data_IF_755229980470
#
_entry.id   IF_755229980470
#
_cell.length_a   1.000
_cell.length_b   1.000
_cell.length_c   1.000
_cell.angle_alpha   90.00
_cell.angle_beta   90.00
_cell.angle_gamma   90.00
#
_symmetry.space_group_name_H-M   'P 1'
#
loop_
_entity.id
_entity.type
_entity.pdbx_description
1 polymer ?
#
# COMPACT_ATOMS: atom_id res chain seq x y z
N UNK A 1 11.82 -33.77 -11.32
CA UNK A 1 11.85 -33.08 -10.04
C UNK A 1 12.17 -31.41 -10.13
N UNK A 2 11.17 -30.79 -9.67
CA UNK A 2 11.47 -29.09 -9.71
C UNK A 2 12.26 -28.37 -8.99
N UNK A 3 13.44 -28.06 -9.90
CA UNK A 3 15.08 -27.85 -9.54
C UNK A 3 14.83 -26.20 -9.63
N UNK A 4 15.77 -25.65 -9.07
CA UNK A 4 16.45 -24.44 -8.35
C UNK A 4 15.52 -23.34 -9.83
N UNK A 5 15.80 -23.67 -10.79
CA UNK A 5 16.00 -22.81 -11.98
C UNK A 5 14.95 -22.50 -12.11
N UNK A 6 13.97 -24.10 -12.21
CA UNK A 6 11.92 -23.80 -12.12
C UNK A 6 12.13 -22.79 -11.21
N UNK A 7 12.12 -22.83 -10.09
CA UNK A 7 11.43 -21.74 -8.92
C UNK A 7 12.12 -20.19 -9.25
N UNK A 8 13.11 -20.34 -9.47
CA UNK A 8 13.37 -18.68 -10.12
C UNK A 8 12.82 -18.13 -11.25
N UNK A 9 12.19 -19.01 -12.17
CA UNK A 9 11.59 -18.71 -13.19
C UNK A 9 9.84 -18.36 -12.61
N UNK A 10 9.69 -18.82 -12.26
CA UNK A 10 8.68 -19.16 -11.91
C UNK A 10 8.10 -17.79 -10.82
N UNK A 11 9.53 -17.70 -9.72
CA UNK A 11 9.41 -16.33 -9.19
C UNK A 11 10.04 -15.02 -9.85
N UNK A 12 10.17 -15.06 -11.30
CA UNK A 12 10.03 -14.11 -12.72
C UNK A 12 8.58 -13.63 -12.68
N UNK A 13 8.05 -14.98 -13.00
CA UNK A 13 6.51 -14.85 -13.26
C UNK A 13 5.74 -13.90 -12.58
N UNK A 14 5.67 -14.79 -10.92
CA UNK A 14 5.17 -13.85 -9.85
C UNK A 14 5.41 -12.34 -9.61
N UNK A 15 6.96 -12.18 -9.92
CA UNK A 15 7.45 -10.43 -9.93
C UNK A 15 6.35 -9.82 -11.11
N UNK A 16 6.78 -10.40 -12.14
CA UNK A 16 5.42 -9.70 -13.64
C UNK A 16 3.85 -9.47 -13.35
N UNK A 17 3.28 -10.56 -12.58
CA UNK A 17 2.14 -10.74 -12.35
C UNK A 17 1.91 -9.66 -11.13
N UNK A 18 2.92 -9.37 -10.03
CA UNK A 18 2.58 -8.26 -8.74
C UNK A 18 2.92 -6.93 -9.81
N UNK A 19 3.82 -6.77 -10.65
CA UNK A 19 4.18 -5.93 -11.64
C UNK A 19 2.62 -5.04 -12.08
N UNK A 20 2.00 -5.98 -12.67
CA UNK A 20 0.68 -5.67 -13.73
C UNK A 20 -0.31 -5.37 -12.75
N UNK A 21 -0.27 -6.01 -11.31
CA UNK A 21 -1.46 -5.54 -10.53
C UNK A 21 -1.11 -4.13 -9.94
N UNK A 22 -0.06 -4.18 -9.49
CA UNK A 22 0.23 -2.47 -8.88
C UNK A 22 0.28 -1.92 -9.86
N UNK A 23 0.26 -1.81 -11.25
CA UNK A 23 0.17 -0.78 -12.26
C UNK A 23 -1.36 -0.01 -12.27
N UNK A 24 -2.61 -1.96 -11.99
CA UNK A 24 -3.72 -1.25 -11.98
C UNK A 24 -4.43 -0.32 -10.65
N UNK A 25 -3.23 -0.69 -9.49
CA UNK A 25 -3.86 0.36 -8.36
C UNK A 25 -2.96 1.86 -8.12
N UNK A 26 -1.88 1.69 -8.84
CA UNK A 26 -1.24 2.66 -9.08
C UNK A 26 -2.38 4.11 -9.95
N UNK A 27 -2.92 3.30 -10.93
CA UNK A 27 -3.80 4.06 -11.96
C UNK A 27 -4.99 4.34 -10.95
N UNK A 28 -5.93 3.43 -10.12
CA UNK A 28 -7.14 4.13 -9.25
C UNK A 28 -6.62 5.00 -8.49
N UNK A 29 -5.42 5.17 -7.61
CA UNK A 29 -4.87 5.76 -6.80
C UNK A 29 -4.65 6.89 -7.92
N UNK A 30 -4.09 6.65 -8.47
CA UNK A 30 -3.83 8.07 -9.09
C UNK A 30 -4.94 9.19 -9.39
N UNK A 31 -5.65 8.52 -9.70
CA UNK A 31 -7.52 8.81 -10.35
C UNK A 31 -8.41 9.08 -9.14
N UNK A 32 -8.15 8.89 -7.63
CA UNK A 32 -8.80 9.03 -6.71
C UNK A 32 -8.53 10.28 -6.40
N UNK A 33 -6.69 10.34 -5.95
CA UNK A 33 -6.47 11.69 -5.92
C UNK A 33 -6.64 13.07 -6.53
N UNK A 34 -6.81 13.05 -7.90
CA UNK A 34 -7.07 14.04 -9.09
C UNK A 34 -8.53 14.20 -8.67
N UNK A 35 -9.01 13.12 -8.33
CA UNK A 35 -10.40 13.84 -8.17
C UNK A 35 -10.65 14.49 -6.86
N UNK A 36 -9.68 14.15 -5.56
CA UNK A 36 -9.89 14.84 -4.92
C UNK A 36 -9.59 16.59 -4.76
N UNK A 37 -8.43 16.73 -5.51
CA UNK A 37 -7.42 17.66 -5.71
C UNK A 37 -8.72 18.37 -6.49
N UNK A 38 -9.40 17.61 -7.79
CA UNK A 38 -10.72 18.68 -8.61
C UNK A 38 -12.04 19.25 -7.53
N UNK A 39 -12.14 18.40 -6.56
CA UNK A 39 -13.26 18.65 -5.61
C UNK A 39 -12.82 20.00 -4.51
N UNK A 40 -11.34 20.00 -4.16
CA UNK A 40 -10.75 20.55 -3.34
C UNK A 40 -11.11 22.18 -3.87
N UNK A 41 -10.19 21.90 -5.58
CA UNK A 41 -10.30 23.42 -5.92
C UNK A 41 -11.53 24.02 -6.18
N UNK A 42 -12.46 23.05 -6.32
CA UNK A 42 -14.21 23.85 -6.31
C UNK A 42 -14.66 24.54 -5.34
N UNK A 43 -14.59 23.79 -3.85
CA UNK A 43 -14.89 24.46 -2.36
C UNK A 43 -14.05 25.74 -2.62
N UNK A 44 -12.52 25.72 -2.68
CA UNK A 44 -12.02 27.02 -2.21
C UNK A 44 -12.59 28.06 -3.65
N UNK A 45 -12.94 27.36 -4.84
CA UNK A 45 -13.82 28.84 -5.84
C UNK A 45 -14.66 29.02 -4.92
N UNK A 46 -15.71 28.22 -4.39
CA UNK A 46 -16.86 28.10 -3.62
C UNK A 46 -16.66 29.58 -2.53
N UNK A 47 -15.84 29.47 -1.79
CA UNK A 47 -15.15 29.86 -0.91
C UNK A 47 -15.25 31.75 -1.11
N UNK A 48 -14.45 31.77 -2.28
CA UNK A 48 -13.90 33.24 -2.81
C UNK A 48 -14.66 33.83 -3.67
N UNK A 49 -15.65 33.01 -4.28
CA UNK A 49 -16.72 33.90 -4.78
C UNK A 49 -18.23 34.19 -3.64
N UNK A 50 -18.03 33.74 -2.86
CA UNK A 50 -18.78 34.33 -1.53
C UNK A 50 -18.62 35.69 -0.94
N UNK A 51 -17.10 36.30 -1.48
CA UNK A 51 -16.65 37.14 -0.54
C UNK A 51 -17.22 38.27 -0.76
N UNK A 52 -18.04 38.67 0.47
CA UNK A 52 -18.28 40.04 0.95
C UNK A 52 -17.41 40.03 2.39
N UNK A 53 -16.56 40.83 2.87
CA UNK A 53 -15.61 40.90 4.47
C UNK A 53 -16.86 41.53 5.23
N UNK A 54 -16.45 40.27 6.30
CA UNK A 54 -17.07 40.58 7.88
C UNK A 54 -17.27 39.06 8.37
N UNK A 55 -17.87 38.81 9.56
CA UNK A 55 -17.50 37.96 10.93
C UNK A 55 -17.79 36.66 10.07
N UNK A 56 -19.09 36.84 9.09
CA UNK A 56 -19.42 36.03 8.28
C UNK A 56 -18.19 34.82 7.44
N UNK A 57 -16.87 35.58 6.91
CA UNK A 57 -16.15 34.95 6.27
C UNK A 57 -15.15 33.75 7.27
N UNK A 58 -15.19 33.85 8.59
CA UNK A 58 -14.72 32.56 9.61
C UNK A 58 -15.14 32.18 9.29
N UNK A 59 -16.75 31.67 9.69
CA UNK A 59 -18.03 30.95 9.35
C UNK A 59 -17.74 30.11 8.40
N UNK A 60 -17.59 30.49 7.22
CA UNK A 60 -17.30 29.88 5.73
C UNK A 60 -16.02 29.35 5.44
N UNK A 61 -14.91 29.82 5.91
CA UNK A 61 -13.44 29.13 6.18
C UNK A 61 -13.85 27.95 6.87
N UNK A 62 -14.68 27.90 8.06
CA UNK A 62 -14.82 26.80 9.20
C UNK A 62 -15.55 25.42 8.14
N UNK A 63 -16.56 26.19 7.67
CA UNK A 63 -17.56 25.55 6.65
C UNK A 63 -16.66 24.51 5.78
N UNK A 64 -15.86 25.74 4.70
CA UNK A 64 -14.98 25.17 3.51
C UNK A 64 -13.61 24.16 4.15
N UNK A 65 -13.12 24.29 5.94
CA UNK A 65 -12.60 23.12 5.86
C UNK A 65 -13.06 21.94 6.35
N UNK A 66 -14.64 21.92 6.98
CA UNK A 66 -14.96 21.02 7.55
C UNK A 66 -15.30 19.90 5.55
N UNK A 67 -15.81 20.58 5.08
CA UNK A 67 -15.87 19.95 3.54
C UNK A 67 -14.57 19.40 3.19
N UNK A 68 -13.38 20.09 3.15
CA UNK A 68 -12.61 19.73 2.68
C UNK A 68 -11.82 18.11 3.28
N UNK A 69 -12.00 18.27 4.73
CA UNK A 69 -11.91 17.06 5.05
C UNK A 69 -12.98 15.89 5.49
N UNK A 70 -14.04 16.23 5.10
CA UNK A 70 -14.95 15.45 4.49
C UNK A 70 -14.83 14.41 3.07
N UNK A 71 -14.06 15.91 1.96
CA UNK A 71 -13.62 15.19 0.82
C UNK A 71 -12.59 13.82 0.84
N UNK A 72 -11.39 14.22 2.00
CA UNK A 72 -10.48 13.57 2.08
C UNK A 72 -10.47 12.45 2.85
N UNK A 73 -11.59 12.04 3.88
CA UNK A 73 -11.92 11.31 4.70
C UNK A 73 -12.60 10.14 3.93
N UNK A 74 -13.69 10.34 2.81
CA UNK A 74 -14.43 9.70 1.87
C UNK A 74 -13.20 8.97 0.78
N UNK A 75 -12.35 10.29 0.28
CA UNK A 75 -11.07 9.48 -0.67
C UNK A 75 -10.20 8.38 0.52
N UNK A 76 -10.01 8.85 1.36
CA UNK A 76 -8.96 7.48 2.20
C UNK A 76 -9.97 6.06 2.97
N UNK A 77 -10.94 6.15 2.84
CA UNK A 77 -12.09 5.17 3.34
C UNK A 77 -12.06 4.13 1.79
N UNK A 78 -12.68 4.98 0.72
CA UNK A 78 -12.45 4.21 -0.54
C UNK A 78 -11.34 3.40 -0.83
N UNK A 79 -10.26 4.46 -0.93
CA UNK A 79 -8.79 3.35 -0.92
C UNK A 79 -8.51 2.69 -0.36
N UNK A 80 -8.86 2.76 1.14
CA UNK A 80 -8.50 1.51 2.12
C UNK A 80 -9.63 0.27 1.50
N UNK A 81 -10.76 0.32 1.57
CA UNK A 81 -11.23 -0.75 0.89
C UNK A 81 -11.04 -1.29 -0.26
N UNK A 82 -10.56 -0.53 -1.40
CA UNK A 82 -9.86 -1.16 -2.39
C UNK A 82 -8.73 -2.00 -2.60
N UNK A 83 -7.73 -1.29 -1.38
CA UNK A 83 -6.70 -1.81 -1.19
C UNK A 83 -6.60 -2.97 -0.54
N UNK A 84 -7.29 -2.97 0.19
CA UNK A 84 -7.76 -4.08 1.14
C UNK A 84 -8.45 -5.54 0.20
N UNK A 85 -9.32 -5.10 -0.27
CA UNK A 85 -9.50 -5.96 -1.47
C UNK A 85 -8.81 -6.41 -2.74
N UNK A 86 -7.90 -5.80 -3.08
CA UNK A 86 -6.90 -6.10 -3.91
C UNK A 86 -5.54 -7.18 -2.93
N UNK A 87 -5.16 -6.68 -2.04
CA UNK A 87 -4.48 -7.42 -1.09
C UNK A 87 -4.66 -9.15 -0.92
N UNK A 88 -6.36 -9.02 -0.43
CA UNK A 88 -6.88 -10.44 -0.45
C UNK A 88 -7.05 -11.17 -1.78
N UNK A 89 -7.12 -10.44 -2.81
CA UNK A 89 -6.85 -11.21 -4.29
C UNK A 89 -5.75 -11.99 -4.24
N UNK A 90 -4.63 -10.36 -3.75
CA UNK A 90 -3.44 -11.59 -4.54
C UNK A 90 -3.20 -12.38 -3.46
N UNK A 91 -3.08 -12.61 -1.94
CA UNK A 91 -2.81 -13.32 -0.99
C UNK A 91 -3.08 -14.82 -1.79
N UNK A 92 -5.09 -14.89 -1.82
CA UNK A 92 -4.89 -15.64 -2.57
C UNK A 92 -4.94 -16.75 -4.21
N UNK A 93 -4.48 -15.84 -4.91
CA UNK A 93 -3.82 -16.05 -5.86
C UNK A 93 -2.40 -16.45 -5.48
N UNK A 94 -1.70 -15.91 -4.90
CA UNK A 94 -0.41 -16.61 -4.24
C UNK A 94 -0.45 -17.87 -3.72
N UNK A 95 -1.11 -17.80 -3.00
CA UNK A 95 -1.56 -18.90 -2.49
C UNK A 95 -1.90 -20.28 -2.75
N UNK A 96 -3.24 -19.83 -3.99
CA UNK A 96 -3.72 -21.03 -4.52
C UNK A 96 -2.75 -21.77 -6.04
N UNK A 97 -1.91 -20.65 -5.76
CA UNK A 97 -0.98 -20.92 -7.33
C UNK A 97 0.73 -21.78 -6.48
N UNK A 98 0.91 -21.43 -5.36
CA UNK A 98 2.42 -21.92 -4.57
C UNK A 98 1.49 -23.23 -4.42
N UNK A 99 0.22 -24.10 -4.05
CA UNK A 99 -0.04 -25.12 -3.47
C UNK A 99 -0.21 -26.00 -4.59
N UNK A 100 -0.55 -25.55 -5.81
CA UNK A 100 -0.94 -26.49 -6.88
C UNK A 100 0.89 -26.61 -7.61
N UNK A 101 1.83 -25.63 -7.03
CA UNK A 101 2.79 -25.93 -7.81
C UNK A 101 3.71 -26.97 -6.92
N UNK A 102 3.39 -26.81 -5.59
CA UNK A 102 3.69 -27.94 -4.66
C UNK A 102 3.02 -28.94 -4.45
N UNK A 103 2.01 -29.50 -5.34
CA UNK A 103 1.20 -30.58 -5.09
C UNK A 103 0.56 -31.14 -3.79
N UNK A 104 0.11 -29.98 -3.62
CA UNK A 104 -0.69 -30.18 -2.01
C UNK A 104 -1.71 -30.47 -2.41
N UNK A 105 -2.76 -31.62 -2.08
CA UNK A 105 -4.07 -31.83 -2.03
C UNK A 105 -5.18 -30.78 -0.62
N UNK A 106 -5.31 -29.31 -1.30
CA UNK A 106 -6.13 -28.47 -0.74
C UNK A 106 -7.17 -29.09 -0.43
N UNK A 107 -8.06 -29.57 0.98
CA UNK A 107 -9.59 -29.61 1.21
C UNK A 107 -10.04 -27.47 0.72
N UNK A 108 -9.85 -27.49 0.20
CA UNK A 108 -11.13 -26.62 -0.92
C UNK A 108 -11.43 -25.71 0.24
N UNK A 109 -12.29 -25.87 1.39
CA UNK A 109 -13.77 -26.04 2.07
C UNK A 109 -13.14 -24.66 2.98
N UNK A 110 -12.02 -24.19 3.12
CA UNK A 110 -11.70 -22.92 3.73
C UNK A 110 -10.69 -21.89 3.63
N UNK A 111 -10.28 -21.28 2.81
CA UNK A 111 -9.60 -20.40 2.39
C UNK A 111 -10.66 -19.25 2.88
N UNK A 112 -11.09 -18.93 3.97
CA UNK A 112 -11.56 -18.24 4.27
C UNK A 112 -11.46 -16.40 4.48
N UNK A 113 -12.50 -15.91 3.66
CA UNK A 113 -12.23 -14.50 3.43
C UNK A 113 -11.56 -13.69 4.67
N UNK A 114 -12.15 -14.44 5.75
CA UNK A 114 -12.21 -13.67 7.50
C UNK A 114 -10.75 -13.96 7.89
N UNK A 115 -10.01 -14.83 7.53
CA UNK A 115 -8.74 -15.34 8.28
C UNK A 115 -7.83 -14.99 7.02
N UNK A 116 -7.88 -14.42 5.76
CA UNK A 116 -7.13 -13.79 4.97
C UNK A 116 -7.32 -12.10 5.33
N UNK A 117 -8.23 -11.61 5.89
CA UNK A 117 -8.48 -10.19 6.30
C UNK A 117 -8.11 -10.10 7.57
N UNK A 118 -7.66 -10.94 8.79
CA UNK A 118 -6.72 -11.31 10.06
C UNK A 118 -5.61 -11.14 9.10
N UNK A 119 -5.11 -12.05 8.28
CA UNK A 119 -3.36 -12.00 8.29
C UNK A 119 -3.33 -10.60 7.17
N UNK A 120 -4.05 -10.33 6.57
CA UNK A 120 -3.81 -8.63 5.96
C UNK A 120 -3.10 -7.98 7.28
N UNK A 121 -4.63 -7.46 8.40
CA UNK A 121 -4.58 -7.15 9.56
C UNK A 121 -3.47 -6.99 10.76
N UNK A 122 -2.59 -8.40 10.58
CA UNK A 122 -1.71 -8.64 10.94
C UNK A 122 -0.85 -7.50 11.53
N UNK A 123 -0.24 -7.23 12.34
CA UNK A 123 0.87 -6.06 12.86
C UNK A 123 2.04 -6.67 12.90
N UNK A 124 3.08 -6.63 11.36
CA UNK A 124 4.19 -6.93 10.96
C UNK A 124 5.30 -6.48 11.13
N UNK A 125 4.86 -4.65 11.18
CA UNK A 125 5.99 -3.88 11.64
C UNK A 125 5.65 -3.18 12.50
N UNK A 126 5.48 -3.30 13.34
CA UNK A 126 4.58 -2.77 14.47
C UNK A 126 3.58 -1.34 14.61
N UNK A 127 3.04 -1.43 13.25
CA UNK A 127 1.57 -0.68 12.71
C UNK A 127 0.70 -1.47 12.66
N UNK A 128 -0.51 -1.04 12.45
CA UNK A 128 -1.87 -1.50 12.40
C UNK A 128 -1.85 -1.29 10.81
N UNK A 129 -2.71 -2.10 9.69
CA UNK A 129 -2.92 -1.45 8.62
C UNK A 129 -3.28 -0.51 7.96
N UNK A 130 -4.50 0.20 9.03
CA UNK A 130 -4.87 1.28 8.25
C UNK A 130 -3.33 2.27 9.09
N UNK A 131 -3.04 2.58 9.98
CA UNK A 131 -1.82 2.72 10.28
C UNK A 131 -0.28 2.76 9.01
N UNK A 132 -0.67 1.64 8.29
CA UNK A 132 0.61 1.33 7.78
C UNK A 132 0.44 1.98 6.39
N UNK A 133 -0.89 1.83 6.11
CA UNK A 133 -0.92 2.45 4.70
C UNK A 133 -1.61 4.18 4.73
N UNK A 134 -1.86 4.57 6.20
CA UNK A 134 -2.59 6.17 5.82
C UNK A 134 -1.66 6.80 7.28
N UNK A 135 -1.20 5.87 8.09
CA UNK A 135 -0.50 6.37 9.33
C UNK A 135 -0.95 7.70 9.95
N UNK A 136 0.58 8.65 10.02
CA UNK A 136 0.29 9.88 10.18
C UNK A 136 -0.53 10.88 9.18
N UNK A 137 -0.54 10.03 8.12
CA UNK A 137 -0.60 10.94 6.88
C UNK A 137 -2.03 11.46 6.73
N UNK A 138 -3.12 10.88 6.69
CA UNK A 138 -4.36 11.48 7.13
C UNK A 138 -4.68 12.82 7.97
N UNK A 139 -4.10 12.49 8.59
CA UNK A 139 -4.15 13.80 9.92
C UNK A 139 -3.39 14.44 9.77
N UNK A 140 -1.84 14.45 9.57
CA UNK A 140 -1.25 15.69 8.88
C UNK A 140 -1.71 15.90 7.34
N UNK A 141 -2.01 15.70 6.63
CA UNK A 141 -3.08 16.18 5.31
C UNK A 141 -3.92 17.32 5.61
N UNK A 142 -4.84 16.48 6.90
CA UNK A 142 -6.00 17.71 7.27
C UNK A 142 -5.37 18.53 7.93
N UNK A 143 -4.33 18.62 8.90
CA UNK A 143 -3.87 19.67 9.55
C UNK A 143 -3.41 20.48 8.50
N UNK A 144 -2.60 20.30 7.46
CA UNK A 144 -2.14 21.14 6.50
C UNK A 144 -3.20 21.89 5.52
N UNK A 145 -4.03 21.13 5.16
CA UNK A 145 -5.04 21.88 4.54
C UNK A 145 -6.01 22.55 5.24
N UNK A 146 -6.28 22.43 6.94
CA UNK A 146 -6.82 23.67 7.60
C UNK A 146 -5.47 24.92 7.57
N UNK A 147 -4.01 24.77 7.78
CA UNK A 147 -3.26 25.34 7.75
C UNK A 147 -2.87 26.41 6.69
N UNK A 148 -3.39 25.74 5.58
CA UNK A 148 -3.30 26.19 4.04
C UNK A 148 -4.20 27.38 4.23
N UNK A 149 -5.29 27.09 4.06
CA UNK A 149 -6.90 27.60 4.27
C UNK A 149 -6.53 28.84 4.97
N UNK A 150 -6.64 28.79 6.31
CA UNK A 150 -6.02 29.63 7.12
C UNK A 150 -5.19 30.64 6.94
N UNK A 151 -3.85 29.87 6.66
CA UNK A 151 -2.83 31.20 6.49
C UNK A 151 -2.55 31.95 5.42
N UNK A 152 -3.77 30.95 4.30
CA UNK A 152 -3.65 32.39 2.87
C UNK A 152 -4.88 32.81 2.88
N UNK A 153 -5.62 32.74 3.69
CA UNK A 153 -6.69 33.75 3.78
C UNK A 153 -6.32 35.09 4.35
N UNK A 154 -5.68 34.80 5.79
CA UNK A 154 -5.18 36.04 6.34
C UNK A 154 -4.08 36.67 5.71
N UNK A 155 -3.31 35.92 4.62
CA UNK A 155 -2.11 36.75 3.84
C UNK A 155 -2.90 37.20 2.27
N UNK A 156 -4.23 37.01 2.24
CA UNK A 156 -4.85 37.61 0.92
C UNK A 156 -4.28 36.29 0.04
N UNK A 157 -3.68 35.22 -0.40
CA UNK A 157 -3.54 34.22 -1.12
C UNK A 157 -4.33 34.50 -1.99
N UNK A 158 -4.08 34.33 -3.37
CA UNK A 158 -4.69 34.00 -4.37
C UNK A 158 -5.58 32.75 -4.55
N UNK A 159 -7.00 32.37 -5.13
CA UNK A 159 -7.42 31.40 -5.21
C UNK A 159 -6.29 29.79 -5.91
N UNK A 160 -5.50 30.64 -6.92
CA UNK A 160 -4.50 29.54 -7.30
C UNK A 160 -3.95 29.00 -6.98
N UNK A 161 -2.86 29.97 -5.92
CA UNK A 161 -1.96 29.65 -5.01
C UNK A 161 -2.13 28.55 -3.76
N UNK A 162 -3.18 28.71 -3.48
CA UNK A 162 -3.77 28.23 -2.25
C UNK A 162 -4.30 26.90 -2.51
N UNK A 163 -4.87 26.72 -3.96
CA UNK A 163 -5.06 25.44 -4.69
C UNK A 163 -3.97 24.30 -5.36
N UNK A 164 -2.89 25.39 -5.69
CA UNK A 164 -1.74 24.80 -6.17
C UNK A 164 -0.93 24.16 -4.48
N UNK A 165 -0.96 24.85 -3.44
CA UNK A 165 0.04 24.20 -2.54
C UNK A 165 -1.02 23.40 -1.89
N UNK A 166 -2.14 23.11 -1.54
CA UNK A 166 -3.03 21.81 -1.33
C UNK A 166 -3.09 20.72 -1.93
N UNK A 167 -3.03 20.98 -3.66
CA UNK A 167 -2.86 19.88 -4.79
C UNK A 167 -1.29 19.29 -4.64
N UNK A 168 -0.08 20.25 -3.88
CA UNK A 168 1.49 19.51 -3.96
C UNK A 168 1.47 18.99 -2.50
N UNK A 169 0.52 19.19 -1.55
CA UNK A 169 0.76 18.31 -0.35
C UNK A 169 -0.20 16.81 -0.35
N UNK A 170 -1.57 16.98 -1.31
CA UNK A 170 -2.09 15.36 -1.92
C UNK A 170 -0.82 14.64 -2.72
N UNK A 171 -0.10 15.59 -3.70
CA UNK A 171 0.75 14.83 -4.60
C UNK A 171 2.02 13.93 -3.52
N UNK A 172 2.09 14.62 -2.62
CA UNK A 172 3.04 14.00 -1.90
C UNK A 172 2.41 12.65 -1.12
N UNK A 173 1.37 13.06 -0.41
CA UNK A 173 0.68 11.97 0.08
C UNK A 173 0.57 10.58 -0.91
N UNK A 174 -0.01 10.57 -1.92
CA UNK A 174 0.04 10.03 -2.85
C UNK A 174 1.43 9.55 -3.25
N UNK A 175 2.36 10.22 -3.25
CA UNK A 175 3.42 9.49 -3.58
C UNK A 175 4.20 8.37 -2.32
N UNK A 176 3.29 8.52 -1.06
CA UNK A 176 3.52 7.68 0.27
C UNK A 176 3.21 6.68 -0.16
N UNK A 177 1.46 7.16 -0.24
CA UNK A 177 0.24 6.03 -0.61
C UNK A 177 0.96 4.68 -1.12
N UNK A 178 1.32 5.30 -2.67
CA UNK A 178 1.95 4.11 -3.78
C UNK A 178 3.69 3.52 -3.19
N UNK A 179 4.12 4.08 -2.15
CA UNK A 179 5.29 3.29 -1.88
C UNK A 179 4.76 2.03 -0.40
N UNK A 180 4.03 2.56 0.00
CA UNK A 180 2.89 1.61 0.69
C UNK A 180 2.52 0.54 0.47
N UNK A 181 1.51 0.64 -0.69
CA UNK A 181 1.00 -0.31 -1.79
C UNK A 181 2.12 -0.97 -1.61
N UNK A 182 3.58 -0.94 -2.68
CA UNK A 182 3.97 -1.54 -2.93
C UNK A 182 4.51 -2.63 -2.01
N UNK A 183 4.92 -1.58 -0.76
CA UNK A 183 5.61 -2.59 0.23
C UNK A 183 4.49 -3.64 1.34
N UNK A 184 3.21 -3.35 1.43
CA UNK A 184 1.95 -4.15 1.69
C UNK A 184 2.08 -5.40 0.76
N UNK A 185 1.93 -4.60 -0.60
CA UNK A 185 2.14 -5.98 -1.40
C UNK A 185 2.80 -7.22 -1.68
N UNK A 186 4.30 -6.72 -1.36
CA UNK A 186 5.41 -7.31 -1.18
C UNK A 186 5.43 -8.47 0.49
N UNK A 187 4.91 -7.41 1.28
CA UNK A 187 4.76 -8.85 2.45
C UNK A 187 3.38 -10.08 2.12
N UNK A 188 2.53 -9.24 1.97
CA UNK A 188 1.25 -10.44 1.74
C UNK A 188 1.31 -11.29 0.36
N UNK A 189 2.33 -11.11 -0.37
CA UNK A 189 2.16 -12.19 -1.32
C UNK A 189 3.63 -13.49 -0.74
N UNK A 190 5.04 -12.54 -0.01
CA UNK A 190 5.52 -13.35 0.93
C UNK A 190 5.05 -14.32 2.32
N UNK A 191 3.91 -13.48 2.78
CA UNK A 191 3.33 -14.13 3.74
C UNK A 191 2.48 -15.28 3.13
N UNK A 192 1.25 -15.09 1.91
CA UNK A 192 0.90 -16.21 1.59
C UNK A 192 1.86 -17.63 0.39
N UNK A 193 2.84 -16.74 0.37
CA UNK A 193 4.10 -18.38 -0.42
C UNK A 193 4.65 -18.70 1.17
N UNK A 194 4.86 -18.50 2.38
CA UNK A 194 5.35 -18.90 3.28
C UNK A 194 4.18 -19.61 3.87
N UNK A 195 2.36 -19.43 3.92
CA UNK A 195 1.76 -20.34 4.67
C UNK A 195 1.45 -21.54 3.95
N UNK A 196 1.71 -21.04 2.36
CA UNK A 196 1.58 -22.50 1.08
C UNK A 196 2.69 -23.50 1.86
N UNK A 197 3.52 -22.86 1.96
CA UNK A 197 4.98 -23.34 2.38
C UNK A 197 4.90 -24.53 3.39
N UNK A 198 3.99 -24.20 4.65
CA UNK A 198 3.31 -24.65 6.13
C UNK A 198 2.46 -25.50 5.33
N UNK A 199 1.36 -25.24 4.39
CA UNK A 199 0.72 -26.56 4.40
C UNK A 199 1.31 -27.82 3.19
N UNK A 200 2.85 -27.48 2.53
CA UNK A 200 3.04 -28.11 2.24
C UNK A 200 4.48 -29.56 2.99
N UNK A 201 3.89 -28.61 4.48
CA UNK A 201 5.09 -29.42 5.67
C UNK A 201 6.57 -28.99 5.23
N UNK A 202 6.91 -28.10 4.68
CA UNK A 202 8.10 -27.49 4.14
C UNK A 202 8.90 -27.27 5.73
N UNK A 203 9.77 -27.35 5.42
CA UNK A 203 10.62 -26.74 6.42
C UNK A 203 12.01 -25.50 6.59
N UNK A 204 12.13 -25.37 5.50
CA UNK A 204 13.17 -23.74 5.18
C UNK A 204 13.06 -23.36 3.70
N UNK A 205 12.96 -22.04 3.28
CA UNK A 205 12.83 -21.40 2.50
C UNK A 205 14.53 -20.84 2.23
N UNK A 206 14.53 -20.31 0.80
CA UNK A 206 15.66 -20.08 0.03
C UNK A 206 14.72 -18.41 -0.01
N UNK A 207 15.84 -17.21 0.75
CA UNK A 207 15.85 -16.09 0.21
C UNK A 207 16.08 -15.46 -0.93
N UNK A 208 15.13 -15.02 -1.70
CA UNK A 208 15.59 -14.79 -3.16
C UNK A 208 15.46 -13.28 -3.66
N UNK A 209 16.61 -12.83 -3.72
CA UNK A 209 16.54 -11.22 -4.23
C UNK A 209 16.44 -11.50 -5.57
N UNK A 210 15.83 -10.13 -6.47
CA UNK A 210 15.99 -10.22 -7.91
C UNK A 210 16.90 -8.88 -7.92
N UNK A 211 18.30 -9.12 -8.64
CA UNK A 211 19.70 -9.11 -8.56
C UNK A 211 20.07 -8.04 -9.81
N UNK A 212 19.12 -6.58 -9.97
CA UNK A 212 19.28 -5.10 -10.95
C UNK A 212 19.59 -4.40 -10.30
N UNK A 213 19.53 -3.32 -10.86
CA UNK A 213 20.11 -1.79 -10.55
C UNK A 213 19.46 -1.15 -9.64
N UNK A 214 17.86 -1.81 -9.15
CA UNK A 214 16.79 -1.75 -8.56
C UNK A 214 16.75 -2.41 -6.87
N UNK A 215 17.57 -3.52 -7.21
CA UNK A 215 18.23 -4.60 -5.80
C UNK A 215 18.78 -3.42 -4.52
N UNK A 216 18.39 -3.38 -3.38
CA UNK A 216 18.78 -2.66 -1.67
C UNK A 216 20.13 -3.65 -1.90
N UNK A 217 21.25 -3.31 -1.03
CA UNK A 217 22.61 -3.90 -0.58
C UNK A 217 22.01 -5.37 0.47
N UNK A 218 21.25 -4.40 1.56
CA UNK A 218 20.27 -5.65 2.26
C UNK A 218 19.76 -6.75 1.76
N UNK A 219 19.07 -6.51 0.66
CA UNK A 219 18.44 -7.61 -0.22
C UNK A 219 19.28 -8.29 -0.73
N UNK A 220 20.74 -8.24 -1.34
CA UNK A 220 21.38 -8.73 -2.05
C UNK A 220 22.55 -9.21 -0.93
N UNK A 221 22.94 -8.75 0.44
CA UNK A 221 23.76 -9.83 1.44
C UNK A 221 22.75 -11.22 2.12
N UNK A 222 21.10 -10.72 1.95
CA UNK A 222 20.51 -12.00 2.13
C UNK A 222 19.68 -12.67 1.35
N UNK A 223 20.36 -12.63 -0.26
CA UNK A 223 20.13 -13.56 -1.50
C UNK A 223 20.87 -15.05 -1.03
N UNK A 224 20.21 -15.92 -1.41
CA UNK A 224 20.51 -17.16 -1.26
C UNK A 224 20.59 -17.62 0.56
N UNK A 225 20.14 -17.29 0.94
CA UNK A 225 19.98 -17.72 2.12
C UNK A 225 18.96 -18.15 2.74
N UNK A 226 19.01 -19.44 3.75
CA UNK A 226 18.38 -20.87 3.83
C UNK A 226 17.82 -20.39 5.41
N UNK A 227 16.40 -20.45 5.24
CA UNK A 227 15.79 -19.75 6.40
C UNK A 227 14.67 -20.85 7.20
N UNK A 228 14.65 -21.22 8.32
CA UNK A 228 13.63 -22.00 8.78
C UNK A 228 12.62 -21.23 8.52
N UNK A 229 11.21 -21.82 8.41
CA UNK A 229 9.87 -21.61 8.33
C UNK A 229 9.72 -20.78 9.55
N UNK A 230 9.75 -21.55 10.36
CA UNK A 230 9.21 -21.02 11.83
C UNK A 230 9.93 -19.97 12.39
N UNK A 231 11.25 -19.49 12.07
CA UNK A 231 11.89 -18.84 12.39
C UNK A 231 11.54 -17.36 11.15
N UNK A 232 10.74 -17.31 10.12
CA UNK A 232 10.61 -16.38 9.50
C UNK A 232 9.87 -15.09 9.87
N UNK A 233 10.85 -14.38 9.74
CA UNK A 233 9.80 -12.57 10.32
C UNK A 233 9.87 -11.50 9.30
N UNK A 234 8.68 -11.19 9.15
CA UNK A 234 8.68 -9.82 8.21
C UNK A 234 9.89 -8.65 8.40
N UNK A 235 10.56 -8.18 7.84
CA UNK A 235 11.32 -6.87 7.87
C UNK A 235 12.57 -7.45 8.42
N UNK A 236 12.80 -8.68 8.91
CA UNK A 236 14.24 -9.06 8.76
C UNK A 236 14.87 -9.61 8.10
N UNK A 237 14.37 -11.36 7.92
CA UNK A 237 14.83 -12.03 7.13
C UNK A 237 13.58 -12.96 6.08
N UNK A 238 12.32 -12.56 5.93
CA UNK A 238 10.98 -12.31 5.47
C UNK A 238 11.33 -11.03 4.59
N UNK A 239 10.51 -10.90 3.27
CA UNK A 239 10.43 -9.85 2.45
C UNK A 239 9.04 -9.43 3.11
N UNK A 240 8.70 -8.32 2.83
CA UNK A 240 9.86 -6.61 2.65
C UNK A 240 10.95 -5.96 3.66
N UNK A 241 11.91 -5.98 3.69
CA UNK A 241 12.55 -5.55 4.14
C UNK A 241 13.23 -4.15 4.39
N UNK A 242 12.44 -3.64 3.26
CA UNK A 242 12.77 -2.17 2.66
C UNK A 242 11.60 -1.66 2.16
N UNK A 243 11.49 -0.60 2.24
CA UNK A 243 10.18 0.23 1.12
C UNK A 243 10.50 0.20 -0.23
N UNK A 244 9.02 -0.30 -0.87
CA UNK A 244 8.98 -1.14 -2.47
C UNK A 244 9.92 -2.42 -2.51
N UNK A 245 10.19 -2.65 -1.59
CA UNK A 245 11.05 -4.53 -1.67
C UNK A 245 10.19 -5.65 -2.83
N UNK A 246 11.21 -5.99 -3.68
CA UNK A 246 10.74 -7.03 -4.58
C UNK A 246 11.44 -8.68 -4.55
N UNK A 247 11.76 -8.67 -3.36
CA UNK A 247 12.79 -9.77 -2.93
C UNK A 247 11.19 -10.68 -2.36
N UNK A 248 11.74 -12.38 -2.96
CA UNK A 248 10.76 -13.17 -3.08
C UNK A 248 11.13 -14.23 -1.71
N UNK A 249 10.79 -15.75 -1.86
CA UNK A 249 11.40 -16.91 -1.23
C UNK A 249 10.76 -17.89 -2.11
N UNK A 250 12.06 -18.92 -2.03
CA UNK A 250 11.41 -19.89 -2.74
C UNK A 250 11.78 -21.00 -1.86
N UNK A 251 11.03 -22.34 -2.34
CA UNK A 251 10.94 -23.39 -1.23
C UNK A 251 12.34 -24.57 -1.35
N UNK A 252 12.37 -25.00 -0.59
CA UNK A 252 13.98 -25.69 0.13
C UNK A 252 12.90 -27.11 -0.52
N UNK A 253 12.99 -28.20 -1.12
CA UNK A 253 12.51 -29.38 -1.37
C UNK A 253 13.52 -30.23 -1.67
N UNK A 254 14.01 -31.17 -0.44
CA UNK A 254 14.70 -32.19 -0.47
C UNK A 254 14.56 -33.19 -1.48
#
# INVERSE_FOLDING_TARGET
>A
MKDKEYWLNRAIEKDKYLEKNLKKVEKQLKKSYQEAIREIKKEIAFLYAENKLTEYQKYHSEETIKSLESILDEMYKREEQMLQGNLINVYKDIFENECDELTVNISFSTVNDRLIREVIKTNWSGLTFSERIWGNGRDKLAIKVKEILNKGLIRGDSLQDMARSLANELNKDYKRALTLVHTETCWVQNQATLDSYKEADLKEYEFCAFIDHRTSEVCKELDGTVIKIKDGVAGVNLPPLHPRCRSCILPVID
#
